data_IF_639112123164
#
_entry.id   IF_639112123164
#
_cell.length_a   1.000
_cell.length_b   1.000
_cell.length_c   1.000
_cell.angle_alpha   90.00
_cell.angle_beta   90.00
_cell.angle_gamma   90.00
#
_symmetry.space_group_name_H-M   'P 1'
#
loop_
_entity.id
_entity.type
_entity.pdbx_description
1 polymer ?
#
# COMPACT_ATOMS: atom_id res chain seq x y z
N UNK A 1 14.86 -11.08 3.15
CA UNK A 1 15.44 -9.37 3.88
C UNK A 1 16.18 -8.72 3.30
N UNK A 2 16.06 -7.13 3.01
CA UNK A 2 17.27 -6.58 2.53
C UNK A 2 17.82 -5.76 3.78
N UNK A 3 19.44 -6.39 3.13
CA UNK A 3 20.10 -6.26 4.11
C UNK A 3 20.39 -4.65 4.31
N UNK A 4 19.56 -3.74 3.75
CA UNK A 4 19.78 -1.94 3.63
C UNK A 4 18.64 -1.73 4.36
N UNK A 5 18.26 -2.05 5.28
CA UNK A 5 17.32 -1.41 5.77
C UNK A 5 18.28 -0.94 7.17
N UNK A 6 17.84 0.87 7.19
CA UNK A 6 18.63 1.60 8.13
C UNK A 6 18.02 1.24 9.71
N UNK A 7 17.72 0.80 10.85
CA UNK A 7 16.70 1.11 11.79
C UNK A 7 16.84 2.14 12.66
N UNK A 8 17.89 2.58 12.69
CA UNK A 8 17.80 3.73 13.50
C UNK A 8 17.86 5.23 12.46
N UNK A 9 17.27 5.44 11.45
CA UNK A 9 16.85 6.44 10.38
C UNK A 9 15.22 5.88 10.60
N UNK A 10 14.73 4.30 10.47
CA UNK A 10 13.37 4.43 10.78
C UNK A 10 12.87 4.74 12.23
N UNK A 11 13.39 4.34 12.82
CA UNK A 11 13.40 4.72 14.27
C UNK A 11 12.72 6.35 14.49
N UNK A 12 14.49 6.74 14.27
CA UNK A 12 14.26 8.51 13.90
C UNK A 12 12.54 9.35 13.04
N UNK A 13 12.28 8.93 12.20
CA UNK A 13 11.72 8.58 11.20
C UNK A 13 9.78 8.63 11.59
N UNK A 14 10.08 7.86 12.60
CA UNK A 14 8.42 7.02 13.32
C UNK A 14 8.50 8.41 14.46
N UNK A 15 9.29 8.28 15.23
CA UNK A 15 9.36 9.67 16.30
C UNK A 15 9.12 10.80 15.96
N UNK A 16 9.89 11.60 14.75
CA UNK A 16 9.95 12.51 14.34
C UNK A 16 9.14 12.83 13.48
N UNK A 17 8.15 12.20 12.61
CA UNK A 17 7.36 12.41 12.04
C UNK A 17 5.94 11.74 11.76
N UNK A 18 6.32 10.64 12.26
CA UNK A 18 4.94 9.56 12.04
C UNK A 18 4.43 9.75 13.55
N UNK A 19 5.13 9.28 14.56
CA UNK A 19 4.10 9.78 15.79
C UNK A 19 3.09 11.02 15.76
N UNK A 20 3.83 12.06 15.61
CA UNK A 20 3.29 13.27 15.60
C UNK A 20 1.52 13.33 14.92
N UNK A 21 2.20 13.05 13.67
CA UNK A 21 1.05 12.62 12.53
C UNK A 21 -0.14 12.00 12.64
N UNK A 22 0.20 10.86 13.50
CA UNK A 22 -0.76 9.86 14.28
C UNK A 22 -1.67 10.68 15.24
N UNK A 23 -0.74 11.35 16.04
CA UNK A 23 -1.65 12.15 17.16
C UNK A 23 -2.68 13.53 16.87
N UNK A 24 -1.81 14.15 15.76
CA UNK A 24 -3.02 15.18 15.11
C UNK A 24 -4.20 14.30 14.64
N UNK A 25 -3.78 13.29 14.12
CA UNK A 25 -5.22 12.57 12.88
C UNK A 25 -6.11 11.79 14.12
N UNK A 26 -5.62 11.56 15.45
CA UNK A 26 -6.39 10.85 16.37
C UNK A 26 -7.45 11.95 17.24
N UNK A 27 -6.75 13.17 17.20
CA UNK A 27 -7.64 14.70 17.86
C UNK A 27 -8.15 15.78 16.49
N UNK A 28 -8.27 14.59 15.44
CA UNK A 28 -9.32 15.24 14.20
C UNK A 28 -8.76 16.54 13.48
N UNK A 29 -7.25 16.97 13.86
CA UNK A 29 -6.53 17.92 13.13
C UNK A 29 -5.90 17.81 11.70
N UNK A 30 -6.32 16.56 11.05
CA UNK A 30 -5.46 16.03 9.83
C UNK A 30 -6.54 15.35 9.57
N UNK A 31 -6.41 14.46 8.57
CA UNK A 31 -6.36 12.78 7.75
C UNK A 31 -4.93 12.39 7.49
N UNK A 32 -4.37 11.00 7.97
CA UNK A 32 -3.73 10.49 7.84
C UNK A 32 -3.86 9.95 7.06
N UNK A 33 -3.55 9.52 5.55
CA UNK A 33 -3.68 8.64 4.65
C UNK A 33 -2.06 8.25 4.51
N UNK A 34 -2.13 6.71 4.17
CA UNK A 34 -0.96 5.76 3.76
C UNK A 34 -1.37 5.27 2.17
N UNK A 35 -0.33 5.64 1.27
CA UNK A 35 -0.17 5.11 -0.21
C UNK A 35 0.47 4.37 -0.19
N UNK A 36 0.19 3.47 -1.42
CA UNK A 36 1.14 2.77 -2.42
C UNK A 36 0.48 1.33 -3.20
N UNK A 37 -0.04 1.35 -3.98
CA UNK A 37 0.04 -0.10 -5.01
C UNK A 37 0.35 -0.03 -6.21
N UNK A 38 1.26 -1.18 -6.65
CA UNK A 38 0.39 -1.70 -7.94
C UNK A 38 0.85 -3.36 -7.95
N UNK A 39 -0.66 -3.82 -8.95
CA UNK A 39 -0.30 -5.09 -8.89
C UNK A 39 -0.34 -5.43 -10.52
N UNK A 40 0.92 -6.47 -10.47
CA UNK A 40 1.08 -7.05 -11.73
C UNK A 40 0.47 -7.90 -11.48
N UNK A 41 0.46 -8.85 -13.32
CA UNK A 41 -0.52 -10.14 -13.54
C UNK A 41 0.72 -10.87 -13.39
N UNK A 42 1.05 -11.58 -12.59
CA UNK A 42 1.81 -13.11 -12.39
C UNK A 42 1.17 -13.86 -11.81
N UNK A 43 1.71 -15.54 -11.56
CA UNK A 43 1.43 -16.22 -11.03
C UNK A 43 1.65 -16.40 -9.40
N UNK A 44 0.53 -15.95 -8.37
CA UNK A 44 0.73 -15.98 -7.20
C UNK A 44 0.50 -17.30 -6.61
N UNK A 45 1.58 -18.03 -5.81
CA UNK A 45 1.94 -19.29 -5.84
C UNK A 45 1.85 -19.64 -4.33
N UNK A 46 1.32 -20.43 -3.20
CA UNK A 46 0.77 -20.51 -1.95
C UNK A 46 1.18 -22.17 -1.32
N UNK A 47 1.57 -21.52 -0.28
CA UNK A 47 1.96 -23.44 0.43
C UNK A 47 0.44 -23.94 0.65
N UNK A 48 0.36 -25.25 0.32
CA UNK A 48 -0.48 -25.89 0.61
C UNK A 48 -0.14 -27.50 1.19
N UNK A 49 -0.47 -28.02 2.01
CA UNK A 49 -0.47 -29.76 2.32
C UNK A 49 -1.42 -30.42 1.43
N UNK A 50 -0.97 -31.21 0.55
CA UNK A 50 -1.34 -32.05 -0.31
C UNK A 50 -0.74 -33.34 -0.32
N UNK A 51 -1.72 -34.37 -0.87
CA UNK A 51 -1.23 -35.78 -0.96
C UNK A 51 -0.66 -36.19 -2.33
N UNK A 52 -0.84 -35.13 -3.23
CA UNK A 52 -0.40 -35.17 -4.41
C UNK A 52 0.34 -34.09 -5.14
N UNK A 53 0.91 -33.56 -6.32
CA UNK A 53 1.98 -32.05 -6.22
C UNK A 53 0.39 -31.88 -7.14
N UNK A 54 0.21 -30.47 -6.74
CA UNK A 54 -0.67 -29.58 -7.92
C UNK A 54 -0.40 -28.84 -8.54
N UNK A 55 -0.70 -28.56 -9.51
CA UNK A 55 -0.49 -27.36 -10.59
C UNK A 55 -1.10 -26.32 -10.95
N UNK A 56 -0.60 -24.97 -10.86
CA UNK A 56 -1.06 -23.74 -11.32
C UNK A 56 -1.08 -23.63 -12.75
N UNK A 57 -2.00 -23.39 -13.62
CA UNK A 57 -1.80 -22.86 -14.89
C UNK A 57 -1.03 -21.36 -14.20
N UNK A 58 -0.11 -20.93 -15.35
CA UNK A 58 0.50 -19.73 -15.39
C UNK A 58 -0.09 -18.74 -16.70
N UNK A 59 -0.60 -17.64 -16.59
CA UNK A 59 -0.86 -16.63 -17.51
C UNK A 59 0.25 -16.36 -18.63
N UNK A 60 0.09 -15.97 -19.57
CA UNK A 60 1.18 -15.73 -20.49
C UNK A 60 1.11 -14.17 -20.65
N UNK A 61 2.05 -13.77 -20.53
CA UNK A 61 3.09 -12.54 -20.53
C UNK A 61 2.43 -11.31 -19.48
N UNK A 62 3.05 -9.98 -19.51
CA UNK A 62 3.13 -9.26 -18.68
C UNK A 62 1.96 -7.65 -18.63
N UNK A 63 1.09 -8.73 -18.07
CA UNK A 63 -0.05 -7.70 -17.71
C UNK A 63 -0.19 -7.17 -16.69
N UNK A 64 -0.58 -5.73 -16.39
CA UNK A 64 -0.62 -5.13 -14.88
C UNK A 64 -1.63 -3.98 -14.57
N UNK A 65 -2.15 -4.07 -13.80
CA UNK A 65 -3.19 -2.97 -13.10
C UNK A 65 -2.62 -2.34 -12.47
N UNK A 66 -2.90 -0.66 -12.42
CA UNK A 66 -2.35 0.20 -11.60
C UNK A 66 -3.27 0.38 -10.69
N UNK A 67 -2.91 0.43 -9.25
CA UNK A 67 -4.04 0.80 -8.15
C UNK A 67 -3.13 1.64 -7.16
N UNK A 68 -3.56 3.16 -7.93
CA UNK A 68 -3.34 4.12 -6.64
C UNK A 68 -4.47 3.76 -5.63
N UNK A 69 -4.32 3.51 -4.63
CA UNK A 69 -4.93 3.48 -3.19
C UNK A 69 -4.56 3.88 -1.93
N UNK A 70 -5.03 4.44 -1.56
CA UNK A 70 -5.11 5.14 0.09
C UNK A 70 -5.94 4.36 0.93
N UNK A 71 -5.15 4.31 2.58
CA UNK A 71 -5.97 4.07 3.39
C UNK A 71 -5.80 5.45 4.82
N UNK A 72 -6.74 5.48 5.11
CA UNK A 72 -6.79 6.10 6.30
C UNK A 72 -6.19 5.58 7.80
N UNK A 73 -5.81 6.26 8.21
CA UNK A 73 -5.02 5.94 9.67
C UNK A 73 -5.99 5.37 10.63
N UNK A 74 -7.03 6.04 10.91
CA UNK A 74 -7.73 6.39 11.82
C UNK A 74 -9.28 5.08 11.00
N UNK A 75 -9.57 6.11 10.62
CA UNK A 75 -11.15 5.07 9.90
C UNK A 75 -10.90 4.50 9.56
N UNK A 76 -10.05 3.89 8.78
CA UNK A 76 -9.16 2.30 7.98
C UNK A 76 -10.56 1.98 6.77
N UNK A 77 -11.16 3.39 6.25
CA UNK A 77 -11.53 4.03 4.94
C UNK A 77 -10.18 3.58 3.81
N UNK A 78 -10.86 3.44 2.36
CA UNK A 78 -10.39 2.51 1.85
C UNK A 78 -10.14 3.48 0.54
N UNK A 79 -9.77 4.08 -0.14
CA UNK A 79 -9.82 5.02 -1.47
C UNK A 79 -9.23 4.46 -2.68
N UNK A 80 -9.49 4.35 -3.75
CA UNK A 80 -8.61 3.63 -5.06
C UNK A 80 -8.73 4.06 -6.16
N UNK A 81 -8.00 4.41 -6.91
CA UNK A 81 -7.90 5.07 -8.40
C UNK A 81 -7.14 3.85 -9.47
N UNK A 82 -7.93 2.94 -10.09
CA UNK A 82 -7.13 2.06 -10.77
C UNK A 82 -7.22 2.79 -12.56
N UNK A 83 -6.04 2.32 -12.83
CA UNK A 83 -5.53 2.37 -14.31
C UNK A 83 -4.89 1.14 -14.99
N UNK A 84 -5.16 1.14 -16.11
CA UNK A 84 -4.60 0.50 -17.07
C UNK A 84 -3.13 0.65 -17.72
N UNK A 85 -2.79 1.78 -17.96
CA UNK A 85 -1.83 2.08 -18.57
C UNK A 85 -0.17 2.38 -17.47
N UNK A 86 0.31 3.58 -17.88
CA UNK A 86 1.53 4.50 -16.88
C UNK A 86 0.39 4.83 -15.79
N UNK A 87 1.49 5.07 -14.58
CA UNK A 87 1.34 5.89 -13.55
C UNK A 87 2.13 6.86 -13.60
N UNK A 88 1.62 8.47 -14.25
CA UNK A 88 2.34 9.33 -13.85
C UNK A 88 2.17 9.89 -13.37
N UNK A 89 2.97 11.20 -13.01
CA UNK A 89 2.75 12.55 -12.16
C UNK A 89 1.39 13.11 -12.16
N UNK A 90 0.96 13.54 -13.66
CA UNK A 90 -0.80 13.87 -13.46
C UNK A 90 -1.76 12.83 -12.72
N UNK A 91 -1.04 11.46 -13.07
CA UNK A 91 -2.27 10.30 -12.45
C UNK A 91 -2.27 10.36 -10.95
N UNK A 92 -1.23 10.66 -10.43
CA UNK A 92 -1.22 11.04 -9.23
C UNK A 92 -1.61 12.22 -8.89
N UNK A 93 -1.80 13.56 -9.48
CA UNK A 93 -2.31 14.76 -9.34
C UNK A 93 -3.72 14.53 -9.53
N UNK A 94 -4.03 14.04 -10.32
CA UNK A 94 -5.99 13.62 -10.46
C UNK A 94 -6.63 12.81 -9.30
N UNK A 95 -5.24 12.11 -8.90
CA UNK A 95 -5.76 11.13 -7.30
C UNK A 95 -5.73 12.17 -5.92
N UNK A 96 -4.78 13.04 -5.95
CA UNK A 96 -4.56 13.88 -5.11
C UNK A 96 -5.70 14.80 -4.89
N UNK A 97 -6.48 15.55 -6.40
CA UNK A 97 -7.49 15.85 -6.26
C UNK A 97 -9.04 15.25 -6.08
N UNK A 98 -9.09 14.16 -6.07
CA UNK A 98 -10.09 13.09 -5.52
C UNK A 98 -10.29 13.08 -4.83
N UNK A 99 -8.82 12.80 -3.46
CA UNK A 99 -8.98 13.08 -2.06
C UNK A 99 -9.23 14.43 -1.81
N UNK A 100 -9.12 15.37 -2.00
CA UNK A 100 -9.23 16.76 -1.43
C UNK A 100 -10.69 17.13 -1.70
N UNK A 101 -10.91 16.34 -3.02
CA UNK A 101 -12.48 16.47 -3.08
C UNK A 101 -13.60 15.53 -1.66
N UNK A 102 -13.08 14.42 -1.70
CA UNK A 102 -13.36 13.31 -0.78
C UNK A 102 -12.88 13.82 0.80
N UNK A 103 -12.33 14.57 1.29
CA UNK A 103 -11.96 15.05 2.38
C UNK A 103 -11.97 16.54 3.01
N UNK A 104 -12.48 17.31 2.19
CA UNK A 104 -13.14 18.64 1.84
C UNK A 104 -11.55 19.50 2.61
N UNK A 105 -11.99 20.28 3.15
CA UNK A 105 -11.26 21.28 3.98
C UNK A 105 -10.12 21.02 5.22
N UNK A 106 -10.21 18.82 5.63
CA UNK A 106 -9.80 18.39 6.58
C UNK A 106 -7.58 18.65 6.06
N UNK A 107 -7.00 19.34 6.60
CA UNK A 107 -5.28 19.03 6.40
C UNK A 107 -5.07 17.77 5.81
N UNK A 108 -5.05 17.37 4.92
CA UNK A 108 -4.31 16.17 4.87
C UNK A 108 -2.43 15.91 4.59
N UNK A 109 -2.34 14.33 5.50
CA UNK A 109 -1.29 14.08 5.35
C UNK A 109 -1.11 12.89 4.75
N UNK A 110 -0.31 12.72 3.61
CA UNK A 110 0.31 11.48 2.98
C UNK A 110 1.35 10.49 3.07
N UNK A 111 1.49 9.48 3.68
CA UNK A 111 2.63 8.64 3.74
C UNK A 111 3.04 7.85 2.30
N UNK A 112 4.18 8.40 2.07
CA UNK A 112 4.27 7.60 0.73
C UNK A 112 5.99 6.56 0.54
N UNK A 113 6.16 5.81 -0.11
CA UNK A 113 7.05 5.13 -0.79
C UNK A 113 8.22 6.17 -0.90
N UNK A 114 9.99 6.01 -1.28
CA UNK A 114 10.41 6.91 -2.00
C UNK A 114 10.29 6.55 -3.05
N UNK A 115 9.42 6.77 -3.68
CA UNK A 115 9.28 6.18 -5.36
C UNK A 115 9.94 7.85 -6.11
N UNK A 116 10.83 7.55 -7.11
CA UNK A 116 11.59 8.67 -7.47
C UNK A 116 10.20 9.33 -8.20
N UNK A 117 9.42 8.95 -9.19
CA UNK A 117 8.15 9.84 -9.93
C UNK A 117 7.24 10.43 -8.70
N UNK A 118 6.99 10.29 -7.25
CA UNK A 118 6.43 10.78 -6.55
C UNK A 118 7.21 12.25 -5.75
N UNK A 119 8.82 12.69 -6.47
CA UNK A 119 9.45 13.51 -5.77
C UNK A 119 9.70 14.57 -6.84
N UNK A 120 8.44 14.70 -8.19
CA UNK A 120 9.22 15.30 -9.16
C UNK A 120 8.21 16.65 -8.61
N UNK A 121 9.21 17.73 -9.19
CA UNK A 121 8.43 18.58 -8.89
C UNK A 121 6.71 19.49 -9.33
N UNK A 122 6.09 19.12 -9.96
CA UNK A 122 4.59 18.98 -10.43
C UNK A 122 4.09 18.54 -9.34
N UNK A 123 4.44 17.38 -8.62
CA UNK A 123 3.05 16.24 -7.61
C UNK A 123 3.59 17.56 -6.24
N UNK A 124 5.09 17.94 -6.14
CA UNK A 124 5.26 18.41 -5.01
C UNK A 124 4.72 19.67 -5.04
N UNK A 125 4.55 20.45 -6.24
CA UNK A 125 3.48 21.84 -6.53
C UNK A 125 2.19 21.18 -6.01
N UNK A 126 1.47 20.23 -6.82
CA UNK A 126 0.69 20.34 -6.86
C UNK A 126 -0.12 19.84 -5.38
N UNK A 127 0.78 19.17 -4.67
CA UNK A 127 0.61 18.60 -3.46
C UNK A 127 0.13 19.99 -2.24
N UNK A 128 1.32 21.23 -2.26
CA UNK A 128 1.30 22.17 -1.76
C UNK A 128 -0.34 22.98 -1.89
N UNK A 129 -0.53 23.05 -3.34
CA UNK A 129 -1.27 24.07 -3.94
C UNK A 129 -3.04 23.41 -3.65
N UNK A 130 -2.51 21.76 -3.21
CA UNK A 130 -4.38 21.13 -2.65
C UNK A 130 -3.99 20.81 -1.24
N UNK A 131 -3.13 21.74 -0.30
CA UNK A 131 -3.01 21.44 1.20
C UNK A 131 -2.88 20.31 2.12
N UNK A 132 -1.88 19.70 0.50
CA UNK A 132 -1.43 18.10 1.14
C UNK A 132 -0.09 18.38 2.01
N UNK A 133 0.46 17.68 3.16
CA UNK A 133 1.51 17.34 3.43
C UNK A 133 1.91 16.28 2.70
N UNK A 134 3.09 16.05 2.54
CA UNK A 134 3.51 14.17 1.94
C UNK A 134 5.09 13.98 2.82
N UNK A 135 4.67 12.48 3.37
CA UNK A 135 5.82 12.29 4.35
C UNK A 135 6.19 10.97 3.72
N UNK A 136 7.32 11.52 3.57
CA UNK A 136 8.24 10.06 2.72
C UNK A 136 8.88 9.01 3.74
N UNK A 137 8.68 7.96 3.60
CA UNK A 137 9.33 7.05 4.30
C UNK A 137 11.03 6.61 4.08
N UNK A 138 11.51 6.57 5.03
CA UNK A 138 12.82 6.38 4.70
C UNK A 138 12.91 5.03 4.00
N UNK A 139 14.10 4.50 3.16
CA UNK A 139 14.10 3.99 2.03
C UNK A 139 14.53 2.46 2.83
N UNK A 140 13.64 1.67 2.10
CA UNK A 140 13.63 0.31 2.72
C UNK A 140 12.87 0.17 3.49
N UNK A 141 11.52 0.93 3.80
CA UNK A 141 10.61 0.83 5.26
C UNK A 141 9.37 0.09 4.77
N UNK A 142 9.06 -0.70 4.24
CA UNK A 142 7.58 -1.29 3.79
C UNK A 142 7.10 -1.87 5.30
N UNK A 143 8.05 -1.94 6.41
CA UNK A 143 7.09 -2.22 7.37
C UNK A 143 6.09 -1.39 8.15
N UNK A 144 6.81 -0.33 7.88
CA UNK A 144 6.15 1.27 8.35
C UNK A 144 4.94 1.95 7.41
N UNK A 145 4.62 0.77 6.17
CA UNK A 145 3.70 1.16 5.63
C UNK A 145 2.32 -0.01 5.26
N UNK A 146 0.85 0.83 6.73
CA UNK A 146 0.06 -0.53 6.66
C UNK A 146 -1.07 -0.88 5.33
N UNK A 147 -0.61 0.11 4.08
CA UNK A 147 -1.24 -0.86 3.07
C UNK A 147 -0.09 -1.50 2.50
N UNK A 148 0.66 -1.74 2.57
CA UNK A 148 1.37 -3.30 1.94
C UNK A 148 0.69 -4.35 2.46
N UNK A 149 0.03 -4.26 4.13
CA UNK A 149 -0.70 -5.54 4.56
C UNK A 149 -2.46 -5.38 4.26
N UNK A 150 -2.63 -4.92 3.45
CA UNK A 150 -3.93 -4.49 2.74
C UNK A 150 -3.64 -5.18 1.36
N UNK A 151 -2.38 -5.02 0.98
CA UNK A 151 -2.32 -5.68 -0.52
C UNK A 151 -1.81 -7.22 -0.37
N UNK A 152 -1.21 -7.52 0.81
CA UNK A 152 -1.11 -8.86 1.53
C UNK A 152 -2.68 -9.89 1.53
N UNK A 153 -3.34 -8.69 1.91
CA UNK A 153 -4.30 -9.81 2.38
C UNK A 153 -5.22 -9.89 0.90
N UNK A 154 -5.17 -8.53 0.11
CA UNK A 154 -5.77 -9.23 -1.42
C UNK A 154 -5.39 -9.83 -2.11
N UNK A 155 -4.22 -10.18 -2.37
CA UNK A 155 -3.39 -10.99 -3.09
C UNK A 155 -3.39 -12.70 -2.41
N UNK A 156 -3.58 -12.67 -1.10
CA UNK A 156 -4.28 -13.96 -0.06
C UNK A 156 -5.68 -14.53 -0.11
N UNK A 157 -6.48 -13.36 -0.26
CA UNK A 157 -7.99 -13.90 -0.66
C UNK A 157 -8.41 -13.86 -2.12
N UNK A 158 -7.87 -13.11 -2.83
CA UNK A 158 -8.11 -13.22 -4.42
C UNK A 158 -6.95 -13.95 -5.73
N UNK A 159 -5.87 -14.02 -5.17
CA UNK A 159 -5.14 -14.05 -6.51
C UNK A 159 -4.37 -15.40 -5.78
N UNK A 160 -4.07 -15.51 -4.44
CA UNK A 160 -2.78 -16.91 -4.33
C UNK A 160 -3.99 -18.08 -5.01
N UNK A 161 -2.91 -19.15 -5.22
CA UNK A 161 -3.52 -20.33 -5.94
C UNK A 161 -4.46 -20.08 -7.23
N UNK A 162 -4.92 -19.06 -7.27
CA UNK A 162 -6.07 -18.94 -8.96
C UNK A 162 -5.49 -18.28 -9.79
N UNK A 163 -6.01 -18.85 -11.18
CA UNK A 163 -5.16 -18.90 -12.60
C UNK A 163 -6.98 -17.84 -13.24
N UNK A 164 -6.59 -16.99 -13.82
CA UNK A 164 -7.29 -15.62 -14.78
C UNK A 164 -6.89 -16.22 -15.54
N UNK A 165 -8.16 -16.62 -16.66
CA UNK A 165 -8.02 -16.80 -18.38
C UNK A 165 -7.39 -15.37 -19.12
N UNK A 166 -8.27 -14.58 -18.30
CA UNK A 166 -8.00 -13.17 -18.88
C UNK A 166 -7.38 -12.23 -18.23
N UNK A 167 -6.49 -11.33 -18.70
CA UNK A 167 -6.55 -9.92 -17.98
C UNK A 167 -7.69 -9.30 -17.86
N UNK A 168 -8.75 -8.98 -18.31
CA UNK A 168 -9.94 -8.68 -18.33
C UNK A 168 -10.18 -9.29 -16.60
N UNK A 169 -10.73 -10.34 -16.97
CA UNK A 169 -11.18 -11.06 -15.38
C UNK A 169 -10.61 -10.78 -14.24
N UNK A 170 -8.36 -10.71 -14.01
CA UNK A 170 -7.99 -10.55 -13.54
C UNK A 170 -8.21 -8.97 -12.81
N UNK A 171 -8.22 -8.18 -14.10
CA UNK A 171 -8.49 -6.52 -13.39
C UNK A 171 -9.76 -6.23 -12.87
N UNK A 172 -11.36 -7.10 -13.30
CA UNK A 172 -12.26 -7.25 -12.72
C UNK A 172 -12.12 -7.95 -10.98
N UNK A 173 -11.25 -8.88 -10.55
CA UNK A 173 -11.41 -9.35 -9.55
C UNK A 173 -10.76 -8.49 -8.71
N UNK A 174 -9.94 -7.82 -8.93
CA UNK A 174 -9.36 -6.45 -7.92
C UNK A 174 -10.05 -5.06 -8.03
N UNK A 175 -10.38 -4.94 -8.92
CA UNK A 175 -11.32 -3.55 -8.46
C UNK A 175 -12.65 -3.87 -7.93
N UNK A 176 -13.52 -5.12 -8.38
CA UNK A 176 -14.17 -5.63 -7.21
C UNK A 176 -14.57 -6.06 -5.98
N UNK A 177 -13.62 -6.80 -5.68
CA UNK A 177 -12.83 -7.42 -4.27
C UNK A 177 -12.58 -5.49 -3.86
N UNK A 178 -11.39 -4.82 -3.90
CA UNK A 178 -11.45 -3.45 -3.74
C UNK A 178 -12.47 -2.58 -3.25
N UNK A 179 -13.13 -2.83 -3.97
CA UNK A 179 -14.64 -1.70 -4.08
C UNK A 179 -15.73 -2.39 -3.00
N UNK A 180 -15.81 -4.11 -2.53
CA UNK A 180 -16.27 -4.18 -1.65
C UNK A 180 -15.69 -4.71 -0.26
N UNK A 181 -14.33 -4.46 -0.45
CA UNK A 181 -13.70 -4.79 0.96
C UNK A 181 -13.87 -4.23 2.49
N UNK A 182 -14.43 -3.15 2.44
CA UNK A 182 -14.61 -1.94 3.36
C UNK A 182 -16.18 -2.79 4.23
N UNK A 183 -17.13 -3.51 3.30
CA UNK A 183 -18.26 -3.99 3.57
C UNK A 183 -17.96 -5.41 4.34
N UNK A 184 -16.80 -5.99 3.26
CA UNK A 184 -17.03 -7.48 3.37
C UNK A 184 -16.03 -8.01 4.25
N UNK A 185 -15.17 -7.12 4.63
CA UNK A 185 -14.08 -7.39 5.17
C UNK A 185 -13.65 -6.92 6.48
N UNK A 186 -14.69 -5.55 6.96
CA UNK A 186 -14.36 -4.52 7.45
C UNK A 186 -13.75 -5.42 9.17
N UNK A 187 -13.64 -5.78 9.81
CA UNK A 187 -13.55 -6.95 10.97
C UNK A 187 -11.79 -7.43 10.45
N UNK A 188 -11.46 -8.11 9.63
CA UNK A 188 -10.66 -8.52 9.53
C UNK A 188 -9.43 -7.13 9.20
N UNK A 189 -9.64 -5.78 8.38
CA UNK A 189 -9.13 -5.17 8.11
C UNK A 189 -8.62 -3.66 9.57
N UNK A 190 -9.66 -3.99 10.63
CA UNK A 190 -9.48 -3.13 11.55
C UNK A 190 -8.29 -3.95 12.78
N UNK A 191 -8.47 -5.17 12.52
CA UNK A 191 -7.23 -6.17 12.87
C UNK A 191 -6.17 -5.81 11.92
N UNK A 192 -5.93 -5.89 10.51
CA UNK A 192 -4.82 -5.95 10.06
C UNK A 192 -4.42 -4.22 10.06
N UNK A 193 -4.81 -3.62 9.57
CA UNK A 193 -4.73 -2.15 9.52
C UNK A 193 -4.10 -1.35 10.79
N UNK A 194 -3.79 -1.95 11.43
CA UNK A 194 -3.30 -1.38 13.46
C UNK A 194 -1.69 -0.28 13.03
N UNK A 195 -1.73 0.59 13.62
CA UNK A 195 -0.47 1.42 13.65
C UNK A 195 0.12 1.09 14.87
N UNK A 196 0.27 -0.25 14.51
CA UNK A 196 1.56 -1.14 15.48
C UNK A 196 2.13 -1.39 14.51
N UNK A 197 3.86 -1.08 14.53
CA UNK A 197 5.13 -1.29 13.47
C UNK A 197 6.13 -2.13 14.26
N UNK A 198 5.95 -3.21 13.75
CA UNK A 198 7.05 -4.03 13.94
C UNK A 198 8.50 -3.45 13.47
N UNK A 199 9.13 -3.47 14.98
CA UNK A 199 11.14 -2.86 15.20
C UNK A 199 11.50 -4.04 14.28
N UNK A 200 12.80 -3.85 13.28
CA UNK A 200 13.24 -4.97 13.11
C UNK A 200 14.65 -5.08 14.16
N UNK A 201 14.65 -6.29 14.75
CA UNK A 201 15.82 -6.50 15.86
C UNK A 201 16.70 -6.82 14.74
N UNK A 202 17.95 -6.68 14.17
CA UNK A 202 19.17 -7.54 13.77
C UNK A 202 19.82 -8.56 14.67
N UNK A 203 18.81 -9.56 14.21
CA UNK A 203 19.27 -10.87 14.55
C UNK A 203 20.23 -11.22 13.74
N UNK A 204 21.66 -11.12 13.98
CA UNK A 204 22.73 -11.91 13.35
C UNK A 204 22.26 -13.36 13.24
N UNK A 205 21.66 -13.70 11.93
CA UNK A 205 21.44 -15.16 11.69
C UNK A 205 22.78 -15.81 11.39
N UNK A 206 22.70 -16.96 12.50
CA UNK A 206 23.57 -17.57 12.62
C UNK A 206 23.32 -18.44 11.64
N UNK A 207 24.13 -18.60 9.84
CA UNK A 207 24.21 -19.58 9.18
C UNK A 207 24.65 -20.48 9.63
N UNK A 208 23.72 -21.78 9.75
CA UNK A 208 23.75 -23.17 10.17
C UNK A 208 24.57 -23.74 9.24
N UNK A 209 25.77 -24.06 9.61
CA UNK A 209 27.15 -24.82 8.28
C UNK A 209 25.73 -26.41 7.95
N UNK A 210 25.97 -26.11 6.86
CA UNK A 210 25.68 -27.68 5.98
C UNK A 210 26.32 -28.68 6.29
#
# INVERSE_FOLDING_TARGET
MSAKADTAKQQQWVRDTLEPAIEEAQKGECQLLFDAAHFILEPFICALWCVTRLFIKASAGRNRINVLGVVNAITKEILTLNNTSYITAETIIIFFKKLRVHYGNSPLKIVLDNARYQHCALVETAAKSLDITLLFLPSYSPNLNIIERLWKFTKKKILYAKYYETPAKFHDAITDFLQTISQKHNDDLKNLLTLKFQPFKHQNAFIYPV
#
